data_IF_642818171272
#
_entry.id   IF_642818171272
#
_cell.length_a   1.000
_cell.length_b   1.000
_cell.length_c   1.000
_cell.angle_alpha   90.00
_cell.angle_beta   90.00
_cell.angle_gamma   90.00
#
_symmetry.space_group_name_H-M   'P 1'
#
loop_
_entity.id
_entity.type
_entity.pdbx_description
1 polymer ?
#
# COMPACT_ATOMS: atom_id res chain seq x y z
N UNK A 1 -7.60 -6.16 4.33
CA UNK A 1 -7.72 -5.36 4.09
C UNK A 1 -7.72 -5.50 2.72
N UNK A 2 -6.70 -5.78 2.05
CA UNK A 2 -6.02 -6.03 0.43
C UNK A 2 -7.29 -7.18 -0.20
N UNK A 3 -8.11 -7.86 0.46
CA UNK A 3 -9.11 -9.02 0.06
C UNK A 3 -9.67 -8.83 -0.89
N UNK A 4 -10.48 -7.33 -1.14
CA UNK A 4 -10.58 -7.18 -3.11
C UNK A 4 -9.75 -7.40 -4.04
N UNK A 5 -8.48 -7.17 -3.69
CA UNK A 5 -7.75 -7.96 -4.94
C UNK A 5 -7.51 -8.67 -4.68
N UNK A 6 -7.08 -9.87 -4.14
CA UNK A 6 -7.27 -11.43 -4.09
C UNK A 6 -8.54 -11.68 -4.43
N UNK A 7 -9.25 -11.78 -4.99
CA UNK A 7 -9.97 -12.67 -5.85
C UNK A 7 -9.56 -12.86 -7.34
N UNK A 8 -9.33 -14.05 -7.60
CA UNK A 8 -8.90 -14.55 -8.56
C UNK A 8 -9.92 -14.31 -9.87
N UNK A 9 -9.40 -13.91 -11.22
CA UNK A 9 -10.07 -13.81 -12.59
C UNK A 9 -10.87 -15.35 -12.39
N UNK A 10 -12.28 -15.02 -12.31
CA UNK A 10 -13.35 -16.45 -12.81
C UNK A 10 -12.72 -16.35 -14.44
N UNK A 11 -12.66 -17.09 -14.77
CA UNK A 11 -12.81 -17.89 -16.47
C UNK A 11 -12.24 -16.80 -17.53
N UNK A 12 -11.77 -15.44 -17.92
CA UNK A 12 -11.53 -14.53 -18.38
C UNK A 12 -10.31 -14.49 -19.16
N UNK A 13 -9.55 -15.23 -18.60
CA UNK A 13 -7.92 -15.51 -19.54
C UNK A 13 -7.71 -15.44 -21.17
N UNK A 14 -8.89 -15.37 -21.72
CA UNK A 14 -9.23 -15.90 -23.18
C UNK A 14 -9.17 -14.11 -23.93
N UNK A 15 -9.44 -13.08 -23.36
CA UNK A 15 -9.93 -12.04 -24.39
C UNK A 15 -8.66 -11.04 -24.55
N UNK A 16 -8.60 -11.08 -25.70
CA UNK A 16 -7.44 -10.09 -26.31
C UNK A 16 -6.67 -8.95 -25.85
N UNK A 17 -7.63 -8.18 -24.63
CA UNK A 17 -7.44 -7.05 -24.71
C UNK A 17 -6.99 -7.78 -22.74
N UNK A 18 -6.90 -8.22 -22.26
CA UNK A 18 -6.20 -9.78 -20.94
C UNK A 18 -5.14 -9.48 -21.35
N UNK A 19 -4.88 -10.56 -22.63
CA UNK A 19 -3.32 -10.94 -23.08
C UNK A 19 -2.62 -9.70 -23.22
N UNK A 20 -3.23 -8.79 -23.73
CA UNK A 20 -2.17 -7.34 -24.16
C UNK A 20 -2.05 -6.71 -22.99
N UNK A 21 -2.70 -6.53 -21.62
CA UNK A 21 -2.42 -6.20 -20.88
C UNK A 21 -1.26 -6.78 -20.17
N UNK A 22 -1.34 -8.57 -19.80
CA UNK A 22 -0.53 -8.96 -19.52
C UNK A 22 0.74 -9.61 -20.25
N UNK A 23 0.89 -9.01 -21.11
CA UNK A 23 1.95 -9.12 -22.18
C UNK A 23 3.36 -7.52 -21.85
N UNK A 24 2.03 -6.41 -21.76
CA UNK A 24 2.85 -5.40 -21.26
C UNK A 24 3.63 -5.66 -19.92
N UNK A 25 2.74 -5.93 -19.25
CA UNK A 25 3.07 -6.34 -17.87
C UNK A 25 4.53 -7.26 -17.64
N UNK A 26 4.37 -8.55 -18.51
CA UNK A 26 5.52 -9.70 -18.50
C UNK A 26 6.85 -8.69 -18.69
N UNK A 27 6.38 -7.89 -19.83
CA UNK A 27 7.95 -7.25 -20.25
C UNK A 27 8.23 -6.45 -19.41
N UNK A 28 7.57 -5.33 -18.81
CA UNK A 28 8.13 -4.88 -17.64
C UNK A 28 8.52 -5.56 -16.66
N UNK A 29 8.12 -7.24 -16.06
CA UNK A 29 8.50 -7.74 -15.02
C UNK A 29 9.50 -8.91 -15.53
N UNK A 30 10.36 -8.85 -16.55
CA UNK A 30 10.72 -10.17 -17.44
C UNK A 30 11.88 -10.15 -16.50
N UNK A 31 12.43 -9.69 -15.76
CA UNK A 31 13.84 -9.47 -14.97
C UNK A 31 13.57 -10.16 -13.41
N UNK A 32 12.37 -10.05 -13.32
CA UNK A 32 11.86 -10.81 -12.09
C UNK A 32 12.06 -12.00 -11.83
N UNK A 33 11.63 -12.75 -10.58
CA UNK A 33 11.18 -14.40 -10.29
C UNK A 33 9.77 -14.09 -10.18
N UNK A 34 9.73 -15.23 -10.64
CA UNK A 34 7.92 -15.61 -10.77
C UNK A 34 7.13 -14.55 -10.94
N UNK A 35 7.57 -13.58 -12.44
CA UNK A 35 7.43 -12.53 -12.74
C UNK A 35 5.57 -12.88 -13.33
N UNK A 36 5.65 -13.56 -13.95
CA UNK A 36 4.10 -14.29 -14.45
C UNK A 36 2.92 -14.13 -13.57
N UNK A 37 3.51 -14.86 -12.76
CA UNK A 37 2.09 -15.01 -11.43
C UNK A 37 1.83 -13.54 -11.19
N UNK A 38 2.60 -12.78 -10.98
CA UNK A 38 1.90 -10.95 -10.10
C UNK A 38 1.79 -10.57 -11.20
N UNK A 39 2.27 -10.78 -12.97
CA UNK A 39 1.63 -10.21 -14.18
C UNK A 39 0.11 -10.71 -13.93
N UNK A 40 0.43 -11.84 -14.14
CA UNK A 40 -1.27 -12.82 -14.26
C UNK A 40 -2.62 -12.35 -13.03
N UNK A 41 -1.75 -11.79 -11.93
CA UNK A 41 -2.90 -11.33 -10.37
C UNK A 41 -2.94 -10.05 -11.02
N UNK A 42 -2.32 -8.90 -11.20
CA UNK A 42 -2.12 -7.47 -11.54
C UNK A 42 -3.29 -7.62 -12.75
N UNK A 43 -3.13 -8.48 -14.36
CA UNK A 43 -3.89 -8.37 -15.05
C UNK A 43 -5.78 -8.79 -14.65
N UNK A 44 -5.86 -9.40 -13.77
CA UNK A 44 -6.80 -10.30 -13.15
C UNK A 44 -7.52 -8.92 -12.49
N UNK A 45 -6.62 -8.33 -11.53
CA UNK A 45 -7.13 -7.29 -10.37
C UNK A 45 -8.05 -6.24 -11.74
N UNK A 46 -7.00 -5.89 -12.66
CA UNK A 46 -7.33 -5.02 -13.85
C UNK A 46 -8.96 -5.51 -14.51
N UNK A 47 -8.81 -6.79 -14.87
CA UNK A 47 -10.26 -6.74 -15.77
C UNK A 47 -11.43 -6.89 -15.04
N UNK A 48 -11.38 -6.91 -13.22
CA UNK A 48 -12.30 -7.84 -12.68
C UNK A 48 -12.63 -6.40 -12.56
N UNK A 49 -11.81 -4.96 -12.46
CA UNK A 49 -12.41 -3.84 -12.31
C UNK A 49 -13.00 -3.25 -13.72
N UNK A 50 -12.89 -3.78 -14.59
CA UNK A 50 -13.86 -3.69 -15.60
C UNK A 50 -14.75 -3.96 -15.75
N UNK A 51 -15.11 -5.19 -15.36
CA UNK A 51 -16.34 -5.90 -15.49
C UNK A 51 -17.32 -5.86 -14.23
N UNK A 52 -17.19 -5.25 -13.31
CA UNK A 52 -17.30 -5.16 -11.78
C UNK A 52 -17.56 -3.94 -11.66
N UNK A 53 -17.65 -2.81 -12.19
CA UNK A 53 -17.56 -1.40 -12.03
C UNK A 53 -17.98 -0.80 -10.46
N UNK A 54 -19.43 -1.56 -10.25
CA UNK A 54 -20.06 -1.72 -9.18
C UNK A 54 -19.54 -2.31 -7.74
N UNK A 55 -18.54 -3.50 -8.01
CA UNK A 55 -17.80 -3.92 -6.62
C UNK A 55 -17.05 -3.32 -6.79
N UNK A 56 -15.64 -3.02 -7.64
CA UNK A 56 -14.67 -2.41 -7.40
C UNK A 56 -14.61 -1.02 -7.67
N UNK A 57 -15.47 -0.26 -7.90
CA UNK A 57 -16.05 1.22 -8.43
C UNK A 57 -15.35 2.04 -7.37
N UNK A 58 -15.51 1.61 -6.07
CA UNK A 58 -14.92 3.07 -5.28
C UNK A 58 -13.63 2.62 -4.82
N UNK A 59 -12.84 1.68 -5.19
CA UNK A 59 -11.68 1.49 -5.47
C UNK A 59 -10.77 2.05 -6.05
N UNK A 60 -12.04 1.76 -7.87
CA UNK A 60 -10.79 2.44 -8.81
C UNK A 60 -10.24 3.72 -8.45
N UNK A 61 -10.94 4.98 -7.68
CA UNK A 61 -10.84 6.04 -7.53
C UNK A 61 -9.51 6.13 -5.56
N UNK A 62 -9.67 4.82 -4.82
CA UNK A 62 -9.02 4.81 -3.73
C UNK A 62 -7.31 4.65 -4.49
N UNK A 63 -6.65 5.65 -5.05
CA UNK A 63 -5.37 5.72 -5.29
C UNK A 63 -4.17 5.48 -4.38
N UNK A 64 -4.12 5.62 -3.08
CA UNK A 64 -3.55 5.37 -2.36
C UNK A 64 -3.23 3.53 -1.93
N UNK A 65 -4.74 3.19 -1.94
CA UNK A 65 -4.52 1.61 -1.56
C UNK A 65 -4.13 0.81 -2.66
N UNK A 66 -4.80 1.53 -3.77
CA UNK A 66 -4.01 0.42 -4.90
C UNK A 66 -2.62 0.47 -5.16
N UNK A 67 -1.88 1.66 -4.97
CA UNK A 67 -0.88 1.92 -5.15
C UNK A 67 0.50 0.97 -4.34
N UNK A 68 -0.53 0.84 -2.82
CA UNK A 68 0.36 -0.26 -1.68
C UNK A 68 0.12 -1.65 -2.43
N UNK A 69 -1.18 -1.90 -2.73
CA UNK A 69 -1.49 -3.10 -3.28
C UNK A 69 -0.09 -3.69 -4.10
N UNK A 70 -0.32 -2.81 -5.09
CA UNK A 70 0.75 -2.98 -6.61
C UNK A 70 1.83 -3.34 -5.70
N UNK A 71 2.69 -2.07 -4.91
CA UNK A 71 4.06 -2.41 -4.45
C UNK A 71 3.91 -3.26 -4.01
N UNK A 72 3.46 -4.14 -3.21
CA UNK A 72 3.61 -5.16 -2.18
C UNK A 72 3.37 -6.29 -3.17
N UNK A 73 2.74 -6.62 -4.17
CA UNK A 73 2.91 -7.75 -5.43
C UNK A 73 4.48 -7.59 -5.58
N UNK A 74 4.66 -5.90 -6.20
CA UNK A 74 6.18 -6.19 -6.86
C UNK A 74 7.13 -6.50 -5.71
N UNK A 75 7.19 -5.93 -4.57
CA UNK A 75 8.11 -6.13 -3.76
C UNK A 75 8.80 -7.69 -3.39
N UNK A 76 7.51 -8.46 -3.56
CA UNK A 76 7.41 -9.96 -3.03
C UNK A 76 8.31 -10.45 -4.48
N UNK A 77 8.19 -9.78 -5.82
CA UNK A 77 9.11 -10.88 -6.61
C UNK A 77 10.67 -9.99 -6.61
N UNK A 78 10.88 -8.89 -6.33
CA UNK A 78 12.23 -7.75 -6.45
C UNK A 78 13.03 -8.18 -5.33
N UNK A 79 14.52 -9.03 -5.90
CA UNK A 79 15.04 -8.86 -4.66
C UNK A 79 16.16 -8.12 -4.65
N UNK A 80 16.40 -6.90 -5.74
CA UNK A 80 17.15 -6.05 -6.13
C UNK A 80 16.60 -4.93 -5.70
N UNK A 81 17.35 -4.05 -4.57
CA UNK A 81 16.57 -2.83 -4.01
C UNK A 81 16.57 -1.64 -5.05
N UNK A 82 17.85 -1.63 -5.64
CA UNK A 82 17.58 -0.98 -6.97
C UNK A 82 16.75 -0.78 -8.32
N UNK A 83 16.19 -2.02 -8.19
CA UNK A 83 15.39 -2.07 -9.58
C UNK A 83 13.68 -1.90 -9.01
N UNK A 84 13.31 -1.77 -7.50
CA UNK A 84 12.03 -1.53 -7.31
C UNK A 84 11.42 -0.47 -7.73
N UNK A 85 12.13 0.70 -7.33
CA UNK A 85 11.13 2.04 -7.87
C UNK A 85 10.90 2.00 -9.08
N UNK A 86 11.74 1.53 -10.41
CA UNK A 86 11.49 1.79 -11.64
C UNK A 86 10.52 0.82 -12.07
N UNK A 87 10.26 -0.27 -11.45
CA UNK A 87 9.13 -1.58 -12.03
C UNK A 87 8.46 -0.93 -10.96
N UNK A 88 8.01 -0.64 -10.27
CA UNK A 88 6.77 -0.23 -9.98
C UNK A 88 6.09 0.84 -10.32
N UNK A 89 7.18 1.55 -11.16
CA UNK A 89 6.52 2.66 -12.03
C UNK A 89 6.29 2.55 -12.98
N UNK A 90 6.86 1.33 -13.50
CA UNK A 90 6.61 1.09 -14.98
C UNK A 90 4.98 -0.04 -14.99
N UNK A 91 4.78 -0.78 -13.97
CA UNK A 91 3.27 -1.13 -13.74
C UNK A 91 2.26 -0.20 -13.42
N UNK A 92 3.12 0.38 -12.94
CA UNK A 92 2.08 1.72 -12.68
C UNK A 92 1.30 2.10 -13.78
N UNK A 93 2.39 2.59 -14.24
CA UNK A 93 2.17 3.14 -15.75
C UNK A 93 1.80 2.41 -16.75
N UNK A 94 1.66 1.22 -16.69
CA UNK A 94 1.00 0.37 -17.49
C UNK A 94 -0.38 -0.25 -17.47
N UNK A 95 -0.95 0.06 -15.82
CA UNK A 95 -2.13 -0.12 -15.69
C UNK A 95 -3.37 1.56 -15.06
N UNK A 96 -2.62 2.63 -15.67
CA UNK A 96 -3.24 4.09 -15.91
C UNK A 96 -3.23 4.42 -17.55
N UNK A 97 -2.27 3.86 -18.21
CA UNK A 97 -2.72 3.95 -19.53
C UNK A 97 -3.89 3.04 -20.04
N UNK A 98 -4.71 1.97 -19.05
CA UNK A 98 -5.74 0.93 -19.76
C UNK A 98 -6.51 1.57 -18.44
N UNK A 99 -6.63 2.45 -18.02
CA UNK A 99 -7.83 3.38 -17.59
C UNK A 99 -8.28 3.03 -15.83
N UNK A 100 -7.35 1.73 -15.24
CA UNK A 100 -6.98 2.08 -13.83
C UNK A 100 -6.01 3.39 -13.39
N UNK A 101 -7.28 4.30 -12.59
CA UNK A 101 -6.23 4.79 -11.45
C UNK A 101 -6.14 6.33 -12.27
N UNK A 102 -6.74 6.10 -13.68
CA UNK A 102 -6.60 7.58 -14.44
C UNK A 102 -6.72 8.47 -13.71
N UNK A 103 -7.63 8.55 -12.62
CA UNK A 103 -7.39 9.79 -11.29
C UNK A 103 -6.42 9.90 -10.32
N UNK A 104 -5.67 9.11 -10.43
CA UNK A 104 -4.83 9.10 -9.45
C UNK A 104 -3.35 9.59 -9.74
N UNK A 105 -3.37 10.60 -10.63
CA UNK A 105 -2.15 11.30 -11.32
C UNK A 105 -1.31 11.73 -10.33
N UNK A 106 0.26 11.45 -9.94
CA UNK A 106 0.92 11.55 -9.02
C UNK A 106 1.37 11.04 -7.78
N UNK A 107 0.66 9.31 -7.73
CA UNK A 107 0.87 8.94 -6.59
C UNK A 107 2.30 7.80 -6.49
N UNK A 108 3.04 7.68 -8.04
CA UNK A 108 4.32 6.81 -7.52
C UNK A 108 5.42 7.60 -7.62
N UNK A 109 5.98 7.99 -5.59
CA UNK A 109 6.83 8.44 -5.40
C UNK A 109 8.25 7.72 -5.17
N UNK A 110 9.45 8.30 -6.30
CA UNK A 110 10.61 7.62 -6.01
C UNK A 110 11.49 6.76 -5.02
N UNK A 111 10.50 6.03 -4.20
CA UNK A 111 11.09 5.50 -3.18
C UNK A 111 12.33 4.17 -3.75
N UNK A 112 13.07 3.22 -2.16
CA UNK A 112 13.47 2.04 -2.49
C UNK A 112 12.56 1.32 -1.82
N UNK A 113 12.58 -0.29 -2.07
CA UNK A 113 11.69 -0.59 -1.49
C UNK A 113 11.71 -1.25 0.07
N UNK A 114 12.80 -0.53 0.78
CA UNK A 114 12.50 -0.03 2.28
C UNK A 114 11.79 0.54 2.46
N UNK A 115 12.14 1.80 2.35
CA UNK A 115 11.29 3.20 2.14
C UNK A 115 9.68 2.90 1.85
N UNK A 116 9.35 2.18 0.84
CA UNK A 116 8.11 2.01 0.59
C UNK A 116 7.68 0.63 1.14
N UNK A 117 8.35 -0.17 1.78
CA UNK A 117 7.75 -0.87 2.94
C UNK A 117 7.21 -0.14 4.41
N UNK A 118 8.25 0.73 4.59
CA UNK A 118 8.36 1.69 5.86
C UNK A 118 6.67 2.48 5.62
N UNK A 119 6.61 3.38 4.47
CA UNK A 119 5.22 3.75 4.20
C UNK A 119 3.85 2.98 3.81
N UNK A 120 4.21 1.98 3.37
CA UNK A 120 3.43 1.00 3.41
C UNK A 120 2.59 0.53 4.80
N UNK A 121 3.19 0.20 6.06
CA UNK A 121 3.18 0.12 7.42
C UNK A 121 2.12 1.11 7.76
N UNK A 122 2.89 2.44 7.87
CA UNK A 122 1.81 3.48 7.74
C UNK A 122 0.84 3.65 7.06
N UNK A 123 0.93 3.06 5.78
CA UNK A 123 -0.51 3.56 5.16
C UNK A 123 -1.37 2.56 5.55
N UNK A 124 -1.05 1.07 5.64
CA UNK A 124 -2.31 0.40 6.60
C UNK A 124 -2.29 0.69 7.47
N UNK A 125 -2.05 1.28 8.73
CA UNK A 125 -2.63 2.24 10.02
C UNK A 125 -3.22 2.67 9.78
N UNK A 126 -2.95 4.09 9.03
CA UNK A 126 -4.11 4.69 8.91
C UNK A 126 -5.56 4.10 8.36
N UNK A 127 -5.50 3.08 7.13
CA UNK A 127 -7.20 2.44 6.79
C UNK A 127 -7.80 1.73 8.38
N UNK A 128 -6.93 0.98 9.20
CA UNK A 128 -7.60 0.12 10.30
C UNK A 128 -7.85 1.43 10.78
N UNK A 129 -7.24 2.60 11.64
CA UNK A 129 -7.84 3.54 12.39
C UNK A 129 -8.67 4.30 11.80
N UNK A 130 -8.65 4.84 10.91
CA UNK A 130 -9.65 5.28 10.12
C UNK A 130 -11.11 5.08 9.77
N UNK A 131 -11.28 3.67 10.20
CA UNK A 131 -12.81 3.09 9.85
C UNK A 131 -13.21 2.84 8.97
N UNK A 132 -11.96 2.59 7.93
CA UNK A 132 -12.47 2.23 6.68
C UNK A 132 -12.10 0.81 5.98
N UNK A 133 -11.41 0.40 7.33
CA UNK A 133 -11.26 -1.20 7.07
C UNK A 133 -12.78 -1.79 8.05
N UNK A 134 -13.07 -2.91 7.32
CA UNK A 134 -14.16 -3.25 8.49
C UNK A 134 -13.54 -3.94 9.41
N UNK A 135 -12.38 -3.81 10.09
CA UNK A 135 -12.00 -4.41 11.95
C UNK A 135 -12.75 -3.23 12.30
N UNK A 136 -14.14 -4.38 12.99
CA UNK A 136 -15.08 -3.83 13.72
C UNK A 136 -14.21 -2.97 14.92
N UNK A 137 -14.57 -1.56 15.68
CA UNK A 137 -13.95 -0.87 16.45
C UNK A 137 -14.00 -2.02 18.01
N UNK A 138 -14.43 -3.03 17.79
CA UNK A 138 -14.99 -3.89 19.38
C UNK A 138 -13.74 -4.80 19.34
N UNK A 139 -12.83 -4.70 18.25
CA UNK A 139 -11.51 -6.01 18.42
C UNK A 139 -10.34 -5.01 19.31
N UNK A 140 -10.85 -3.69 19.67
CA UNK A 140 -9.38 -3.48 20.81
C UNK A 140 -9.82 -4.02 21.82
N UNK A 141 -10.57 -4.99 22.70
CA UNK A 141 -10.71 -5.58 23.42
C UNK A 141 -10.05 -7.06 23.75
N UNK A 142 -9.48 -7.34 22.64
CA UNK A 142 -9.17 -8.72 22.23
C UNK A 142 -7.72 -8.82 21.70
N UNK A 143 -6.42 -7.62 22.57
CA UNK A 143 -5.08 -7.51 22.10
C UNK A 143 -4.22 -8.57 22.69
N UNK A 144 -3.82 -9.47 22.68
CA UNK A 144 -2.71 -10.48 22.82
C UNK A 144 -2.12 -10.19 21.98
N UNK A 145 -0.68 -10.43 22.39
CA UNK A 145 0.94 -10.34 22.16
C UNK A 145 1.23 -10.04 20.53
N UNK A 146 0.20 -10.47 19.31
CA UNK A 146 0.33 -9.78 18.48
C UNK A 146 -0.04 -8.72 17.75
N UNK A 147 -0.84 -8.05 18.55
CA UNK A 147 -1.33 -6.75 18.30
C UNK A 147 -0.19 -5.75 19.08
N UNK A 148 0.44 -6.39 20.22
CA UNK A 148 1.88 -5.59 21.00
C UNK A 148 2.64 -5.44 20.08
N UNK A 149 3.19 -6.67 19.38
CA UNK A 149 3.95 -6.54 18.43
C UNK A 149 3.99 -5.66 17.51
N UNK A 150 2.53 -5.59 16.75
CA UNK A 150 2.33 -4.95 15.78
C UNK A 150 2.47 -3.32 15.64
N UNK A 151 1.64 -3.00 16.67
CA UNK A 151 2.08 -1.53 17.40
C UNK A 151 3.29 -1.13 17.78
N UNK A 152 3.98 -1.96 18.32
CA UNK A 152 5.70 -1.40 18.27
C UNK A 152 6.45 -1.42 17.17
N UNK A 153 5.83 -2.58 16.34
CA UNK A 153 6.54 -2.46 14.80
C UNK A 153 5.91 -0.71 14.00
N UNK A 154 4.59 -0.68 14.16
CA UNK A 154 4.40 0.81 13.57
C UNK A 154 4.90 1.88 14.48
N UNK A 155 5.23 2.08 15.81
CA UNK A 155 5.54 2.96 16.03
C UNK A 155 7.41 3.13 16.10
N UNK A 156 8.17 2.00 15.85
CA UNK A 156 9.43 2.13 15.81
C UNK A 156 9.56 2.68 13.90
N UNK A 157 8.63 1.99 13.34
CA UNK A 157 8.60 2.39 11.51
C UNK A 157 8.36 4.03 11.64
N UNK A 158 7.61 4.84 12.76
CA UNK A 158 6.99 6.30 12.63
C UNK A 158 8.00 6.94 13.15
N UNK A 159 8.79 6.48 14.21
CA UNK A 159 9.78 6.98 15.00
C UNK A 159 11.31 7.19 14.07
N UNK A 160 11.45 6.14 13.35
CA UNK A 160 12.45 6.09 12.23
C UNK A 160 12.18 6.61 11.39
N UNK A 161 10.79 6.97 10.20
CA UNK A 161 10.64 8.09 9.38
C UNK A 161 10.64 9.26 9.70
N UNK A 162 10.45 9.48 10.89
CA UNK A 162 10.28 11.03 11.15
C UNK A 162 11.53 11.31 11.49
N UNK A 163 12.65 10.64 11.97
CA UNK A 163 13.90 11.39 12.18
C UNK A 163 14.57 11.52 10.78
N UNK A 164 14.36 10.67 9.66
CA UNK A 164 15.07 10.40 8.72
C UNK A 164 14.08 11.75 7.77
N UNK A 165 12.84 12.28 7.75
CA UNK A 165 12.38 13.10 7.64
C UNK A 165 12.45 15.03 8.63
N UNK A 166 13.12 14.81 9.17
CA UNK A 166 13.18 15.76 10.18
C UNK A 166 14.01 17.31 9.42
N UNK A 167 14.38 16.97 8.46
CA UNK A 167 14.95 18.09 7.84
C UNK A 167 13.79 18.21 6.81
N UNK A 168 13.22 19.05 6.46
CA UNK A 168 12.45 19.80 4.81
C UNK A 168 13.16 19.40 4.03
N UNK A 169 13.41 17.87 3.44
CA UNK A 169 13.60 17.75 1.83
C UNK A 169 12.61 17.29 0.97
N UNK A 170 13.06 17.73 -0.28
CA UNK A 170 12.06 17.15 -1.08
C UNK A 170 11.97 15.87 -1.71
N UNK A 171 12.43 14.74 -0.79
CA UNK A 171 12.32 13.55 -0.84
C UNK A 171 10.86 12.84 -1.66
N UNK A 172 10.61 12.38 -2.15
CA UNK A 172 8.87 11.82 -2.50
C UNK A 172 9.02 10.89 -1.36
N UNK A 173 9.79 10.17 -0.87
CA UNK A 173 9.35 9.66 0.69
C UNK A 173 9.16 10.42 1.72
N UNK A 174 9.81 11.72 2.32
CA UNK A 174 9.40 12.25 3.27
C UNK A 174 7.78 12.98 2.62
N UNK A 175 7.70 13.70 1.62
CA UNK A 175 6.65 14.07 0.97
C UNK A 175 5.58 13.16 1.00
N UNK A 176 5.14 11.97 0.75
CA UNK A 176 4.36 10.47 0.96
C UNK A 176 3.84 10.74 2.34
N UNK A 177 5.21 10.09 3.25
CA UNK A 177 4.79 10.23 4.84
C UNK A 177 3.89 11.28 5.34
N UNK A 178 4.65 12.73 4.96
CA UNK A 178 3.60 14.03 5.60
C UNK A 178 2.11 13.85 4.81
N UNK A 179 2.19 13.26 3.57
CA UNK A 179 0.52 13.40 3.27
C UNK A 179 0.02 12.14 4.06
N UNK A 180 0.35 11.31 4.43
CA UNK A 180 -0.17 10.09 5.41
C UNK A 180 -0.20 10.41 6.45
N UNK A 181 0.24 11.53 7.42
CA UNK A 181 0.16 11.79 8.31
C UNK A 181 -0.92 13.20 8.31
N UNK A 182 -1.33 14.08 7.27
CA UNK A 182 -2.51 14.89 6.95
C UNK A 182 -3.57 14.18 6.72
N UNK A 183 -3.74 12.73 5.58
CA UNK A 183 -4.75 12.37 5.79
C UNK A 183 -5.35 11.12 6.49
N UNK A 184 -4.37 10.30 7.80
CA UNK A 184 -5.06 10.32 8.65
C UNK A 184 -4.76 11.09 10.25
N UNK A 185 -5.87 10.71 10.87
CA UNK A 185 -5.84 11.82 12.27
C UNK A 185 -4.38 10.58 12.72
N UNK A 186 -3.15 10.49 12.69
CA UNK A 186 -2.33 9.89 13.15
C UNK A 186 -1.59 10.66 14.05
N UNK A 187 -2.31 11.56 14.69
CA UNK A 187 -1.17 12.59 15.65
C UNK A 187 -2.38 12.65 17.18
N UNK A 188 -3.84 11.44 17.28
CA UNK A 188 -3.98 11.53 18.41
C UNK A 188 -3.41 10.25 19.39
N UNK A 189 -3.60 9.09 18.74
CA UNK A 189 -2.75 7.92 19.84
C UNK A 189 -1.16 7.66 20.09
N UNK A 190 -0.51 8.34 18.98
CA UNK A 190 0.86 8.19 19.15
C UNK A 190 1.60 9.31 19.96
N UNK A 191 0.66 10.04 19.81
CA UNK A 191 1.02 11.56 21.06
C UNK A 191 0.60 11.02 22.65
N UNK A 192 -0.45 10.65 22.78
CA UNK A 192 -1.29 9.87 24.10
C UNK A 192 -0.49 9.25 24.67
N UNK A 193 0.05 8.52 24.01
CA UNK A 193 0.70 7.27 24.57
C UNK A 193 2.02 7.78 25.22
N UNK A 194 2.68 8.34 24.94
CA UNK A 194 4.18 9.12 25.34
C UNK A 194 3.70 9.86 26.87
N UNK A 195 2.50 10.69 26.56
CA UNK A 195 2.03 11.23 28.24
C UNK A 195 1.82 10.14 29.46
N UNK A 196 1.73 9.00 29.16
CA UNK A 196 1.12 8.41 30.36
C UNK A 196 2.44 7.73 31.35
N UNK A 197 3.27 8.30 31.30
CA UNK A 197 4.30 8.06 32.49
C UNK A 197 4.51 8.71 33.62
N UNK A 198 3.85 8.39 34.96
CA UNK A 198 3.98 9.31 36.03
C UNK A 198 3.33 10.37 36.58
N UNK A 199 2.34 9.87 37.12
CA UNK A 199 1.73 10.35 38.21
C UNK A 199 1.21 9.21 39.71
N UNK A 200 2.10 8.29 40.31
CA UNK A 200 1.56 7.84 41.23
C UNK A 200 1.04 8.89 42.33
N UNK A 201 -0.18 8.71 42.47
CA UNK A 201 -1.21 9.24 43.68
C UNK A 201 -1.12 7.98 44.71
N UNK A 202 0.34 8.58 45.68
CA UNK A 202 -0.12 7.88 47.28
C UNK A 202 0.19 9.22 48.01
N UNK A 203 -0.99 10.07 48.34
CA UNK A 203 -0.35 10.65 49.88
C UNK A 203 -2.08 10.23 50.73
#
# INVERSE_FOLDING_TARGET
>A
MYDHFNDEAKSTAFSEEYRKVEGKLNEVLKECRNFQNVAKRITSVWYNTKMEPKKFGTWKYNCPLFYYWLGNEVSGIITENGKFGDTLKGVYSTMMEKGIGKNCEKQCPNVSKEEFQELKILHDYTLEYSGTSNMKKNDRRVCGNNCENHLRKINETYGKVLEDCKIENERDYCKEFRRLRTTGSVLKVAQDQKGDRVVSREQ
#
